data_IF_401500970693
#
_entry.id   IF_401500970693
#
_cell.length_a   1.000
_cell.length_b   1.000
_cell.length_c   1.000
_cell.angle_alpha   90.00
_cell.angle_beta   90.00
_cell.angle_gamma   90.00
#
_symmetry.space_group_name_H-M   'P 1'
#
loop_
_entity.id
_entity.type
_entity.pdbx_description
1 polymer ?
#
# COMPACT_ATOMS: atom_id res chain seq x y z
N UNK A 1 -5.10 20.14 -2.88
CA UNK A 1 -5.12 18.98 -1.88
C UNK A 1 -4.11 18.03 -2.47
N UNK A 2 -2.96 17.77 -1.95
CA UNK A 2 -2.26 16.69 -2.50
C UNK A 2 -2.18 15.49 -2.29
N UNK A 3 -3.32 14.71 -2.79
CA UNK A 3 -3.47 13.11 -2.42
C UNK A 3 -4.70 13.06 -1.36
N UNK A 4 -4.85 14.18 -0.60
CA UNK A 4 -5.71 13.28 0.74
C UNK A 4 -6.64 12.51 0.70
N UNK A 5 -7.53 13.02 -0.43
CA UNK A 5 -8.64 12.55 -0.40
C UNK A 5 -8.70 10.89 -1.18
N UNK A 6 -7.64 11.05 -1.76
CA UNK A 6 -7.16 9.10 -2.30
C UNK A 6 -6.69 8.27 -1.40
N UNK A 7 -5.43 9.54 -0.74
CA UNK A 7 -5.21 8.38 0.74
C UNK A 7 -6.53 7.72 1.95
N UNK A 8 -7.52 8.47 1.97
CA UNK A 8 -8.15 8.62 2.67
C UNK A 8 -9.27 7.39 1.99
N UNK A 9 -9.94 7.38 1.33
CA UNK A 9 -10.78 6.79 0.26
C UNK A 9 -9.48 5.30 0.49
N UNK A 10 -9.00 5.08 0.05
CA UNK A 10 -7.75 3.74 0.30
C UNK A 10 -7.98 3.19 1.30
N UNK A 11 -7.52 3.81 2.51
CA UNK A 11 -7.46 3.35 4.08
C UNK A 11 -8.94 3.17 4.50
N UNK A 12 -9.84 4.05 3.96
CA UNK A 12 -11.20 3.48 4.48
C UNK A 12 -11.78 2.39 3.41
N UNK A 13 -11.48 1.65 2.65
CA UNK A 13 -11.91 0.54 1.58
C UNK A 13 -12.41 -0.28 2.36
N UNK A 14 -11.63 -0.68 3.70
CA UNK A 14 -11.94 -2.57 3.80
C UNK A 14 -11.22 -3.61 3.31
N UNK A 15 -10.83 -3.16 2.22
CA UNK A 15 -10.75 -4.50 1.08
C UNK A 15 -9.27 -5.54 2.21
N UNK A 16 -9.80 -6.29 1.98
CA UNK A 16 -8.56 -7.32 2.72
C UNK A 16 -7.59 -7.59 1.33
N UNK A 17 -6.49 -7.39 2.18
CA UNK A 17 -4.98 -7.40 1.44
C UNK A 17 -4.61 -6.50 0.67
N UNK A 18 -5.10 -5.44 0.92
CA UNK A 18 -4.46 -3.93 0.75
C UNK A 18 -3.21 -3.54 1.51
N UNK A 19 -2.44 -2.78 0.67
CA UNK A 19 -1.17 -1.93 1.22
C UNK A 19 -1.23 -0.65 1.06
N UNK A 20 -1.61 0.24 1.99
CA UNK A 20 -1.56 1.57 1.63
C UNK A 20 -0.30 2.17 1.79
N UNK A 21 0.57 3.29 0.91
CA UNK A 21 1.48 3.64 1.46
C UNK A 21 1.29 5.57 0.81
N UNK A 22 2.10 6.30 1.52
CA UNK A 22 2.40 7.59 1.83
C UNK A 22 2.04 7.82 -0.15
N UNK A 23 1.46 9.29 -0.42
CA UNK A 23 1.28 9.92 -2.09
C UNK A 23 2.63 9.99 -2.20
N UNK A 24 3.11 9.46 -4.01
CA UNK A 24 4.19 9.18 -4.32
C UNK A 24 5.44 8.50 -3.78
N UNK A 25 5.30 7.47 -2.86
CA UNK A 25 5.66 7.03 -2.19
C UNK A 25 5.58 5.46 -2.90
N UNK A 26 6.35 5.53 -4.12
CA UNK A 26 7.06 4.16 -5.12
C UNK A 26 7.71 3.34 -4.54
N UNK A 27 8.47 3.57 -3.89
CA UNK A 27 9.75 3.05 -3.00
C UNK A 27 9.22 1.95 -2.01
N UNK A 28 8.82 2.85 -1.35
CA UNK A 28 7.81 1.95 -0.11
C UNK A 28 6.95 0.58 -0.29
N UNK A 29 6.07 0.83 -1.94
CA UNK A 29 5.26 0.45 -2.62
C UNK A 29 5.71 -1.07 -2.84
N UNK A 30 7.24 -0.94 -3.45
CA UNK A 30 8.10 -2.13 -4.03
C UNK A 30 8.55 -2.74 -2.83
N UNK A 31 9.14 -1.82 -1.75
CA UNK A 31 9.39 -3.01 -1.00
C UNK A 31 8.89 -3.78 -0.54
N UNK A 32 7.55 -3.09 0.14
CA UNK A 32 6.35 -4.32 0.54
C UNK A 32 5.69 -5.35 -0.16
N UNK A 33 5.38 -4.77 -1.63
CA UNK A 33 4.86 -5.88 -2.55
C UNK A 33 6.70 -7.52 -2.24
N UNK A 34 7.83 -7.16 -2.51
CA UNK A 34 8.74 -7.91 -1.91
C UNK A 34 8.40 -8.93 -1.18
N UNK A 35 8.38 -8.24 0.09
CA UNK A 35 8.09 -8.93 1.64
C UNK A 35 6.84 -9.42 1.19
N UNK A 36 6.02 -9.22 0.70
CA UNK A 36 4.91 -10.03 0.50
C UNK A 36 4.84 -11.38 -0.26
N UNK A 37 5.77 -10.88 -1.37
CA UNK A 37 6.22 -12.11 -2.13
C UNK A 37 6.91 -13.20 -1.02
N UNK A 38 8.11 -12.98 -0.87
CA UNK A 38 8.40 -13.91 0.29
C UNK A 38 8.17 -13.82 1.26
N UNK A 39 6.78 -13.72 2.08
CA UNK A 39 5.83 -14.18 3.02
C UNK A 39 5.80 -15.78 2.83
N UNK A 40 5.01 -16.08 1.15
CA UNK A 40 4.93 -17.26 1.65
C UNK A 40 6.45 -18.28 0.43
N UNK A 41 7.01 -18.20 0.90
CA UNK A 41 8.75 -18.99 0.59
C UNK A 41 8.97 -19.81 2.15
N UNK A 42 8.80 -21.17 2.25
CA UNK A 42 9.13 -21.70 3.37
C UNK A 42 10.68 -22.16 2.51
#
# INVERSE_FOLDING_TARGET
FGGLSALLAMLNSCASGVSVVNIDNGFGAGYQASLINHTGKK
#
